data_IF_030108523139
#
_entry.id   IF_030108523139
#
_cell.length_a   1.000
_cell.length_b   1.000
_cell.length_c   1.000
_cell.angle_alpha   90.00
_cell.angle_beta   90.00
_cell.angle_gamma   90.00
#
_symmetry.space_group_name_H-M   'P 1'
#
loop_
_entity.id
_entity.type
_entity.pdbx_description
1 polymer ?
#
# COMPACT_ATOMS: atom_id res chain seq x y z
N UNK A 1 4.60 5.18 -22.91
CA UNK A 1 5.01 5.22 -21.64
C UNK A 1 3.64 5.86 -20.69
N UNK A 2 2.79 5.65 -20.67
CA UNK A 2 1.74 6.69 -19.63
C UNK A 2 1.61 6.01 -18.04
N UNK A 3 1.73 4.63 -18.44
CA UNK A 3 1.50 4.09 -17.15
C UNK A 3 1.62 4.14 -15.80
N UNK A 4 2.61 4.36 -15.28
CA UNK A 4 4.12 4.73 -13.78
C UNK A 4 3.27 5.36 -13.62
N UNK A 5 3.32 6.48 -13.77
CA UNK A 5 2.77 7.53 -13.35
C UNK A 5 1.07 7.85 -13.03
N UNK A 6 0.37 7.17 -14.32
CA UNK A 6 -0.76 7.26 -13.64
C UNK A 6 -1.05 6.38 -12.52
N UNK A 7 -0.69 5.05 -12.54
CA UNK A 7 -0.61 4.17 -11.66
C UNK A 7 -0.13 4.63 -10.39
N UNK A 8 0.89 5.47 -10.03
CA UNK A 8 1.23 6.26 -8.69
C UNK A 8 0.34 7.69 -8.62
N UNK A 9 0.36 8.34 -9.30
CA UNK A 9 -1.48 8.98 -9.55
C UNK A 9 -2.55 8.52 -8.60
N UNK A 10 -2.52 7.41 -9.28
CA UNK A 10 -4.51 6.81 -8.63
C UNK A 10 -4.12 6.15 -7.19
N UNK A 11 -2.58 5.62 -7.05
CA UNK A 11 -1.91 5.15 -5.55
C UNK A 11 -2.24 6.34 -4.48
N UNK A 12 -2.03 7.40 -4.90
CA UNK A 12 -1.66 8.71 -4.28
C UNK A 12 -3.08 8.92 -3.90
N UNK A 13 -3.93 9.10 -5.09
CA UNK A 13 -5.12 9.61 -4.83
C UNK A 13 -6.20 8.70 -3.26
N UNK A 14 -6.31 7.57 -3.73
CA UNK A 14 -6.83 6.71 -2.72
C UNK A 14 -6.14 6.99 -1.15
N UNK A 15 -4.62 6.99 -0.86
CA UNK A 15 -4.09 7.01 0.00
C UNK A 15 -4.15 8.45 1.14
N UNK A 16 -4.15 9.50 0.03
CA UNK A 16 -4.46 10.79 0.28
C UNK A 16 -5.97 10.75 0.91
N UNK A 17 -7.06 10.66 0.45
CA UNK A 17 -8.36 10.33 0.15
C UNK A 17 -8.74 9.83 1.60
N UNK A 18 -8.27 9.20 1.78
CA UNK A 18 -8.29 8.40 3.24
C UNK A 18 -7.31 8.99 4.38
N UNK A 19 -6.22 9.83 3.99
CA UNK A 19 -5.46 10.50 5.20
C UNK A 19 -6.10 11.75 5.12
N UNK A 20 -6.83 12.38 4.95
CA UNK A 20 -7.86 13.53 5.02
C UNK A 20 -9.36 12.96 5.43
N UNK A 21 -9.82 12.00 5.18
CA UNK A 21 -10.99 11.54 5.76
C UNK A 21 -10.68 11.24 7.28
N UNK A 22 -9.31 10.13 7.41
CA UNK A 22 -9.04 10.01 8.85
C UNK A 22 -8.39 11.10 9.72
N UNK A 23 -8.03 12.46 9.41
CA UNK A 23 -8.42 13.12 10.39
C UNK A 23 -9.42 13.91 10.70
N UNK A 24 -10.30 13.87 9.73
CA UNK A 24 -11.72 14.31 10.07
C UNK A 24 -12.93 13.67 10.64
N UNK A 25 -12.72 12.44 10.78
CA UNK A 25 -13.68 11.95 11.73
C UNK A 25 -12.61 10.91 12.36
N UNK A 26 -13.77 11.10 13.56
CA UNK A 26 -12.80 10.38 15.10
C UNK A 26 -13.63 8.53 15.13
N UNK A 27 -14.88 8.16 14.68
CA UNK A 27 -15.17 7.22 15.45
C UNK A 27 -15.32 6.07 14.53
N UNK A 28 -15.78 6.11 12.98
CA UNK A 28 -15.21 4.96 11.99
C UNK A 28 -14.28 4.53 11.22
N UNK A 29 -13.08 4.34 11.78
CA UNK A 29 -12.26 4.14 10.13
C UNK A 29 -12.63 2.96 9.65
N UNK A 30 -13.80 2.16 9.56
CA UNK A 30 -13.52 0.89 8.60
C UNK A 30 -14.50 1.23 7.63
N UNK A 31 -15.06 2.44 7.59
CA UNK A 31 -16.10 3.17 6.51
C UNK A 31 -15.41 3.78 5.27
N UNK A 32 -14.21 4.39 5.58
CA UNK A 32 -12.85 4.71 5.01
C UNK A 32 -13.39 4.17 3.40
N UNK A 33 -13.27 2.85 3.25
CA UNK A 33 -12.64 2.47 1.73
C UNK A 33 -13.79 1.15 2.15
N UNK A 34 -14.30 0.88 0.85
CA UNK A 34 -14.90 -0.07 0.08
C UNK A 34 -14.32 -1.51 -0.10
N UNK A 35 -14.62 -2.54 -0.01
CA UNK A 35 -13.68 -3.77 -0.16
C UNK A 35 -12.87 -3.38 -1.89
N UNK A 36 -14.09 -3.02 -2.65
CA UNK A 36 -13.23 -2.97 -4.15
C UNK A 36 -12.22 -1.80 -3.77
N UNK A 37 -12.38 -0.45 -3.48
CA UNK A 37 -11.14 0.15 -3.19
C UNK A 37 -10.00 -0.31 -2.88
N UNK A 38 -9.95 -1.61 -1.50
CA UNK A 38 -8.99 -2.01 -0.98
C UNK A 38 -8.25 -2.68 -1.97
N UNK A 39 -8.87 -3.83 -2.43
CA UNK A 39 -8.76 -4.45 -3.80
C UNK A 39 -7.66 -3.86 -4.53
N UNK A 40 -8.33 -2.44 -4.89
CA UNK A 40 -7.54 -1.66 -5.96
C UNK A 40 -6.34 -1.16 -5.60
N UNK A 41 -6.10 -0.71 -4.46
CA UNK A 41 -5.14 -0.51 -3.93
C UNK A 41 -3.70 -1.16 -4.00
N UNK A 42 -4.41 -2.80 -3.61
CA UNK A 42 -3.41 -3.61 -3.38
C UNK A 42 -2.93 -4.41 -4.97
N UNK A 43 -3.25 -4.54 -5.80
CA UNK A 43 -3.75 -4.45 -7.20
C UNK A 43 -2.60 -3.44 -8.21
N UNK A 44 -2.87 -2.05 -7.38
CA UNK A 44 -2.08 -1.16 -8.03
C UNK A 44 -0.73 -1.17 -7.38
N UNK A 45 -0.66 -1.50 -6.57
CA UNK A 45 1.02 -1.50 -5.26
C UNK A 45 1.81 -2.69 -6.25
N UNK A 46 0.62 -3.75 -6.45
CA UNK A 46 1.47 -4.50 -7.23
C UNK A 46 2.03 -4.48 -8.43
N UNK A 47 1.79 -3.95 -9.21
CA UNK A 47 1.39 -3.20 -10.41
C UNK A 47 2.94 -2.55 -10.38
N UNK A 48 2.86 -1.67 -9.34
CA UNK A 48 4.21 -1.21 -9.30
C UNK A 48 5.45 -1.35 -8.45
N UNK A 49 5.12 -2.37 -8.03
CA UNK A 49 6.21 -3.63 -7.69
C UNK A 49 7.40 -4.26 -9.02
N UNK A 50 6.45 -4.51 -10.13
CA UNK A 50 6.74 -5.33 -10.84
C UNK A 50 7.08 -4.07 -12.19
N UNK A 51 7.28 -2.69 -12.07
CA UNK A 51 7.54 -1.40 -12.38
C UNK A 51 9.38 -1.25 -12.33
N UNK A 52 9.57 -0.73 -13.55
CA UNK A 52 10.94 0.13 -13.57
C UNK A 52 10.42 1.54 -12.71
N UNK A 53 11.05 2.04 -11.74
CA UNK A 53 10.67 3.26 -11.10
C UNK A 53 11.86 3.92 -11.38
N UNK A 54 11.85 5.27 -11.65
CA UNK A 54 13.20 6.73 -11.39
C UNK A 54 13.18 6.76 -10.06
N UNK A 55 14.69 7.18 -9.17
CA UNK A 55 14.78 7.46 -7.97
C UNK A 55 13.85 8.41 -7.29
N UNK A 56 12.76 9.50 -8.19
CA UNK A 56 12.07 10.47 -7.85
C UNK A 56 10.59 9.66 -7.12
N UNK A 57 10.22 8.64 -8.46
CA UNK A 57 9.47 7.93 -8.20
C UNK A 57 9.25 6.64 -6.81
N UNK A 58 10.55 6.15 -7.21
CA UNK A 58 10.99 5.38 -5.67
C UNK A 58 10.83 6.31 -4.45
N UNK A 59 10.99 7.10 -4.80
CA UNK A 59 10.85 7.86 -3.29
C UNK A 59 9.39 8.42 -2.91
N UNK A 60 8.67 8.60 -4.09
CA UNK A 60 6.96 8.62 -4.26
C UNK A 60 6.59 7.70 -3.31
N UNK A 61 6.76 6.38 -4.08
CA UNK A 61 6.31 5.12 -3.41
C UNK A 61 6.45 4.94 -2.11
N UNK A 62 7.95 5.12 -1.74
CA UNK A 62 7.94 4.99 -0.26
C UNK A 62 7.11 6.15 0.54
N UNK A 63 7.28 7.05 0.72
CA UNK A 63 6.06 8.16 1.20
C UNK A 63 4.79 7.44 0.92
N UNK A 64 4.18 7.13 -0.46
CA UNK A 64 3.09 5.99 -0.22
C UNK A 64 2.93 4.81 0.80
N UNK A 65 3.64 4.04 0.64
CA UNK A 65 3.57 3.25 1.82
C UNK A 65 3.76 3.10 2.82
N UNK A 66 4.46 3.98 3.39
CA UNK A 66 4.16 5.05 4.62
C UNK A 66 2.32 5.11 5.16
N UNK A 67 1.87 5.90 3.93
CA UNK A 67 0.04 5.86 4.53
C UNK A 67 0.06 4.77 4.03
N UNK A 68 0.41 3.85 3.78
CA UNK A 68 -0.50 2.38 3.44
C UNK A 68 -0.13 1.53 4.58
N UNK A 69 0.86 1.76 5.53
CA UNK A 69 0.75 1.32 6.47
C UNK A 69 0.34 2.02 7.61
N UNK A 70 0.44 3.31 7.61
CA UNK A 70 -0.08 3.85 8.85
C UNK A 70 -1.91 3.52 8.78
N UNK A 71 -2.75 3.10 7.64
CA UNK A 71 -3.92 3.01 7.39
C UNK A 71 -4.10 1.15 6.86
N UNK A 72 -3.15 0.54 7.62
CA UNK A 72 -2.96 -0.81 7.34
C UNK A 72 -4.52 -1.60 7.51
N UNK A 73 -4.99 -1.13 9.00
CA UNK A 73 -6.05 -1.64 9.45
C UNK A 73 -7.04 -2.30 9.04
N UNK A 74 -7.37 -0.65 8.24
CA UNK A 74 -8.41 -0.28 7.24
C UNK A 74 -8.33 -0.94 6.07
N UNK A 75 -6.91 -1.05 5.27
CA UNK A 75 -7.42 -1.73 4.29
C UNK A 75 -7.28 -3.35 4.37
N UNK A 76 -6.51 -3.71 5.56
CA UNK A 76 -6.85 -5.37 5.81
C UNK A 76 -8.13 -5.41 6.08
N UNK A 77 -9.11 -5.17 6.81
CA UNK A 77 -10.37 -4.94 7.09
C UNK A 77 -10.96 -5.03 6.00
N UNK A 78 -10.98 -4.59 5.21
CA UNK A 78 -11.32 -4.56 3.98
C UNK A 78 -11.30 -5.38 2.78
N UNK A 79 -10.01 -6.06 2.48
CA UNK A 79 -9.40 -7.04 1.18
C UNK A 79 -9.00 -7.99 2.55
N UNK A 80 -9.53 -9.37 2.34
CA UNK A 80 -8.48 -10.27 2.79
C UNK A 80 -7.18 -10.12 2.35
N UNK A 81 -6.30 -10.58 3.54
CA UNK A 81 -4.69 -10.92 3.18
C UNK A 81 -5.17 -11.93 1.62
N UNK A 82 -3.70 -12.20 0.65
CA UNK A 82 -3.38 -13.57 -0.16
C UNK A 82 -2.55 -13.89 0.48
N UNK A 83 -2.76 -15.41 1.64
CA UNK A 83 -1.73 -16.17 2.25
C UNK A 83 -0.80 -16.78 1.17
N UNK A 84 -0.61 -16.57 -0.16
CA UNK A 84 0.13 -17.30 -0.83
C UNK A 84 1.08 -16.25 -1.83
N UNK A 85 0.65 -14.47 -1.49
CA UNK A 85 1.69 -13.49 -1.87
C UNK A 85 3.02 -13.45 -0.77
N UNK A 86 4.15 -13.86 -1.20
CA UNK A 86 5.58 -14.17 -1.05
C UNK A 86 5.81 -13.15 0.11
N UNK A 87 6.47 -12.83 1.14
CA UNK A 87 6.75 -12.14 2.05
C UNK A 87 7.18 -10.59 1.45
N UNK A 88 8.01 -10.79 0.25
CA UNK A 88 8.47 -9.59 -0.22
C UNK A 88 7.53 -8.61 -0.91
N UNK A 89 5.87 -9.04 -0.72
CA UNK A 89 4.98 -8.49 -1.01
C UNK A 89 4.14 -8.38 0.01
N UNK A 90 5.21 -7.23 1.22
CA UNK A 90 4.44 -7.34 2.18
C UNK A 90 2.77 -6.40 2.46
N UNK A 91 2.77 -5.64 1.22
CA UNK A 91 1.44 -4.83 1.36
C UNK A 91 -0.09 -5.97 0.97
N UNK A 92 0.48 -7.75 1.32
CA UNK A 92 -0.74 -8.47 1.20
C UNK A 92 -1.01 -9.04 2.75
N UNK A 93 0.04 -8.53 3.42
CA UNK A 93 0.20 -8.74 4.78
C UNK A 93 0.33 -7.56 6.03
N UNK A 94 -1.05 -6.80 5.19
CA UNK A 94 -1.20 -5.13 6.14
C UNK A 94 -1.51 -5.32 8.08
N UNK A 95 -2.00 -6.75 7.95
CA UNK A 95 -2.54 -6.75 9.50
C UNK A 95 -1.51 -7.23 10.20
N UNK A 96 -0.42 -7.80 10.34
CA UNK A 96 0.81 -7.97 10.60
C UNK A 96 1.37 -6.74 11.10
N UNK A 97 0.65 -5.19 10.39
CA UNK A 97 1.41 -4.25 10.68
C UNK A 97 2.75 -3.77 10.17
N UNK A 98 3.56 -2.64 10.89
CA UNK A 98 5.09 -2.67 9.46
C UNK A 98 5.98 -3.60 9.94
N UNK A 99 6.07 -4.71 10.74
CA UNK A 99 7.24 -5.81 10.64
C UNK A 99 6.73 -6.27 9.40
N UNK A 100 6.14 -6.73 8.95
CA UNK A 100 5.99 -7.36 7.60
C UNK A 100 6.67 -6.56 6.64
N UNK A 101 6.27 -5.47 6.72
CA UNK A 101 7.49 -4.32 5.74
C UNK A 101 8.86 -4.16 6.12
N UNK A 102 9.21 -4.15 7.32
CA UNK A 102 10.52 -4.43 7.61
C UNK A 102 11.50 -5.99 7.40
N UNK A 103 10.74 -6.40 7.93
CA UNK A 103 11.16 -8.21 7.13
C UNK A 103 11.48 -8.17 5.96
N UNK A 104 10.37 -8.06 4.41
CA UNK A 104 10.68 -7.70 3.60
C UNK A 104 11.39 -7.10 3.05
N UNK A 105 11.95 -6.11 3.58
CA UNK A 105 12.92 -5.28 3.66
C UNK A 105 14.25 -5.53 4.08
N UNK A 106 14.30 -6.40 5.03
CA UNK A 106 15.66 -7.19 5.27
C UNK A 106 16.16 -8.21 4.79
N UNK A 107 15.18 -8.92 4.10
CA UNK A 107 14.97 -10.16 3.23
C UNK A 107 16.00 -9.66 2.04
N UNK A 108 15.53 -8.74 1.32
CA UNK A 108 16.09 -7.81 0.17
C UNK A 108 17.73 -7.27 0.19
N UNK A 109 17.96 -6.55 1.41
CA UNK A 109 19.29 -6.85 1.68
C UNK A 109 20.01 -7.95 2.01
N UNK A 110 19.69 -8.96 2.27
CA UNK A 110 20.42 -10.40 2.47
C UNK A 110 20.59 -11.13 1.23
N UNK A 111 19.71 -10.73 -0.21
CA UNK A 111 19.62 -11.55 -1.11
C UNK A 111 20.29 -11.00 -2.17
N UNK A 112 20.25 -9.28 -2.11
CA UNK A 112 21.36 -8.15 -2.99
C UNK A 112 22.52 -8.78 -2.34
#
# INVERSE_FOLDING_TARGET
MEAVKELLARYRRYLLVMDEYAETWDEDRLDLLSPGEAFDILTIRDRLAEAYLTPAQQRELERLDDLLVKYGDVVSGNAPPDIRAPRSRWWWHLEEGSEARDDARAERLTTS
#
